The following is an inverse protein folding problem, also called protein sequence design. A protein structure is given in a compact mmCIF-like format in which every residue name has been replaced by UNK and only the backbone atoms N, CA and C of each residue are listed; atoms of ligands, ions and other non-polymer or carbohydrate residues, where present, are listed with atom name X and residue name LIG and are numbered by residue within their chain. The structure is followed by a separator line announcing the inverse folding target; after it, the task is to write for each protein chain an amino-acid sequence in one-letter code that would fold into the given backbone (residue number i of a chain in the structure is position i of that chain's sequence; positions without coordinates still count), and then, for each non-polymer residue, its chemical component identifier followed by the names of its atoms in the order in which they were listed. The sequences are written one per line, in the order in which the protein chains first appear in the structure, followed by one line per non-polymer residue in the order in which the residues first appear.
data_IF_972875544750
#
_entry.id   IF_972875544750
#
_cell.length_a   1.000
_cell.length_b   1.000
_cell.length_c   1.000
_cell.angle_alpha   90.00
_cell.angle_beta   90.00
_cell.angle_gamma   90.00
#
_symmetry.space_group_name_H-M   'P 1'
#
loop_
_entity.id
_entity.type
_entity.pdbx_description
1 polymer ?
#
# COMPACT_ATOMS: atom_id res chain seq x y z
N UNK A 1 25.84 20.63 5.56
CA UNK A 1 24.83 20.35 5.49
C UNK A 1 25.00 18.23 5.39
N UNK A 2 25.61 18.25 6.29
CA UNK A 2 25.43 16.57 6.35
C UNK A 2 24.44 15.15 5.88
N UNK A 3 24.05 14.72 5.19
CA UNK A 3 23.33 13.38 4.73
C UNK A 3 23.08 13.08 6.11
N UNK A 4 23.39 12.81 7.19
CA UNK A 4 23.06 12.60 8.80
C UNK A 4 22.09 13.92 9.23
N UNK A 5 22.01 14.83 9.11
CA UNK A 5 21.50 16.16 9.32
C UNK A 5 20.40 16.25 8.77
N UNK A 6 20.37 15.83 7.46
CA UNK A 6 18.73 15.74 6.61
C UNK A 6 18.32 14.66 6.89
N UNK A 7 18.67 13.38 7.37
CA UNK A 7 17.96 12.13 7.61
C UNK A 7 17.32 12.73 8.99
N UNK A 8 17.78 13.32 9.99
CA UNK A 8 17.79 13.85 11.46
C UNK A 8 16.36 14.42 11.35
N UNK A 9 16.44 15.28 10.45
CA UNK A 9 15.01 16.48 10.13
C UNK A 9 14.18 15.73 9.45
N UNK A 10 14.11 14.61 8.64
CA UNK A 10 12.84 14.05 7.86
C UNK A 10 12.50 13.00 9.20
N UNK A 11 13.12 12.53 9.91
CA UNK A 11 12.89 11.98 10.85
C UNK A 11 11.88 12.72 12.25
N UNK A 12 12.39 13.65 12.68
CA UNK A 12 11.77 14.62 13.07
C UNK A 12 10.34 15.37 12.76
N UNK A 13 10.30 15.54 11.00
CA UNK A 13 9.30 15.72 10.16
C UNK A 13 8.28 14.83 10.43
N UNK A 14 8.56 13.68 10.33
CA UNK A 14 7.61 12.33 10.11
C UNK A 14 7.06 12.55 11.64
N UNK A 15 7.61 12.44 12.41
CA UNK A 15 7.33 12.67 14.02
C UNK A 15 6.14 13.59 14.24
N UNK A 16 6.35 14.35 13.58
CA UNK A 16 5.46 15.57 13.92
C UNK A 16 4.32 15.13 13.11
N UNK A 17 4.15 14.71 12.12
CA UNK A 17 3.35 14.44 11.18
C UNK A 17 2.54 13.41 11.63
N UNK A 18 2.75 12.30 12.20
CA UNK A 18 2.45 11.62 12.44
C UNK A 18 1.45 12.14 14.20
N UNK A 19 2.42 12.67 14.98
CA UNK A 19 1.27 13.48 16.17
C UNK A 19 0.19 14.57 15.73
N UNK A 20 0.26 14.74 14.59
CA UNK A 20 -0.48 16.24 14.39
C UNK A 20 -1.85 14.87 13.11
N UNK A 21 -1.21 13.75 12.85
CA UNK A 21 -2.81 13.09 12.45
C UNK A 21 -3.11 12.42 13.55
N UNK A 22 -2.53 12.01 14.53
CA UNK A 22 -3.21 11.37 15.73
C UNK A 22 -4.32 12.50 16.18
N UNK A 23 -3.69 13.45 16.73
CA UNK A 23 -4.25 14.86 17.37
C UNK A 23 -5.69 15.53 16.37
N UNK A 24 -5.47 15.04 15.04
CA UNK A 24 -6.67 15.45 13.97
C UNK A 24 -7.40 14.38 13.86
N UNK A 25 -7.52 12.76 14.20
CA UNK A 25 -8.51 12.09 14.35
C UNK A 25 -9.06 11.98 15.49
N UNK A 26 -8.61 12.82 16.67
CA UNK A 26 -9.86 13.15 17.66
C UNK A 26 -10.19 14.47 17.95
N UNK A 27 -10.00 15.39 16.73
CA UNK A 27 -10.26 16.75 17.18
C UNK A 27 -11.35 16.81 16.95
N UNK A 28 -12.32 17.49 17.94
CA UNK A 28 -13.65 18.12 18.20
C UNK A 28 -13.81 18.98 16.96
N UNK A 29 -15.12 18.96 16.10
CA UNK A 29 -15.62 20.34 15.55
C UNK A 29 -15.48 21.81 15.90
N UNK A 30 -15.24 22.93 15.68
CA UNK A 30 -15.05 24.31 16.06
C UNK A 30 -16.53 24.16 16.86
N UNK A 31 -16.08 24.69 18.12
CA UNK A 31 -17.43 25.08 19.35
C UNK A 31 -17.47 24.02 20.21
N UNK A 32 -17.21 22.41 19.80
CA UNK A 32 -17.12 21.30 20.86
C UNK A 32 -15.93 21.37 21.52
N UNK A 33 -15.80 20.69 22.75
CA UNK A 33 -14.77 20.78 23.61
C UNK A 33 -14.21 19.23 23.50
N UNK A 34 -13.51 19.01 23.28
CA UNK A 34 -12.50 17.82 23.29
C UNK A 34 -12.91 16.64 24.25
N UNK A 35 -13.02 15.16 23.62
CA UNK A 35 -13.81 14.76 24.93
C UNK A 35 -12.43 14.13 25.62
N UNK A 36 -12.39 13.55 26.95
CA UNK A 36 -11.37 13.94 27.82
C UNK A 36 -10.65 12.52 27.84
N UNK A 37 -11.27 11.70 27.12
CA UNK A 37 -10.61 10.76 27.26
C UNK A 37 -10.78 10.36 26.03
N UNK A 38 -9.68 9.76 24.99
CA UNK A 38 -9.62 9.08 23.76
C UNK A 38 -10.08 7.87 23.98
N UNK A 39 -11.23 7.06 23.33
CA UNK A 39 -11.57 5.53 23.70
C UNK A 39 -10.44 4.56 23.07
N UNK A 40 -10.07 3.47 23.37
CA UNK A 40 -8.84 3.07 22.87
C UNK A 40 -9.47 1.95 21.91
N UNK A 41 -9.62 1.84 20.86
CA UNK A 41 -10.42 0.73 19.97
C UNK A 41 -9.12 0.22 19.05
N UNK A 42 -9.95 -1.13 19.70
CA UNK A 42 -8.78 -2.56 19.47
C UNK A 42 -9.02 -2.48 17.80
N UNK A 43 -7.38 -2.86 17.30
CA UNK A 43 -8.22 -2.94 15.67
C UNK A 43 -8.87 -4.45 15.95
N UNK A 44 -9.69 -4.23 14.46
CA UNK A 44 -10.74 -5.76 13.99
C UNK A 44 -9.45 -6.53 14.16
N UNK A 45 -9.60 -7.78 14.33
CA UNK A 45 -8.98 -9.16 14.23
C UNK A 45 -9.13 -9.84 12.82
N UNK A 46 -9.94 -9.62 12.04
CA UNK A 46 -11.12 -10.04 11.05
C UNK A 46 -11.61 -9.91 10.09
N UNK A 47 -11.32 -10.09 8.89
CA UNK A 47 -11.81 -9.06 7.87
C UNK A 47 -10.91 -8.10 7.03
N UNK A 48 -11.13 -7.42 6.63
CA UNK A 48 -10.43 -6.16 5.79
C UNK A 48 -9.73 -5.35 7.10
N UNK A 49 -8.95 -5.49 7.50
CA UNK A 49 -8.03 -5.09 8.69
C UNK A 49 -6.90 -4.85 8.24
N UNK A 50 -5.95 -3.60 8.29
CA UNK A 50 -4.94 -2.99 8.26
C UNK A 50 -3.48 -4.06 7.91
N UNK A 51 -3.65 -4.58 9.08
CA UNK A 51 -2.82 -6.08 8.41
C UNK A 51 -2.72 -6.86 7.57
N UNK A 52 -3.97 -7.14 7.19
CA UNK A 52 -4.80 -8.32 5.86
C UNK A 52 -4.46 -7.39 4.49
N UNK A 53 -4.74 -5.99 5.02
CA UNK A 53 -4.83 -5.11 3.53
C UNK A 53 -2.78 -5.27 3.21
N UNK A 54 -2.30 -4.63 4.50
CA UNK A 54 -0.72 -4.25 3.86
C UNK A 54 -0.03 -6.02 3.54
N UNK A 55 -0.66 -6.75 4.35
CA UNK A 55 0.05 -8.36 3.67
C UNK A 55 -0.45 -8.87 2.05
N UNK A 56 -1.53 -8.58 1.81
CA UNK A 56 -2.27 -8.85 0.28
C UNK A 56 -1.86 -7.80 -0.62
N UNK A 57 -1.45 -6.76 -0.34
CA UNK A 57 -0.61 -5.18 -1.06
C UNK A 57 0.95 -5.70 -1.07
N UNK A 58 1.30 -6.24 -0.32
CA UNK A 58 2.77 -6.82 -0.48
C UNK A 58 3.01 -8.16 -1.43
N UNK A 59 1.91 -9.19 -1.04
CA UNK A 59 2.02 -10.11 -1.90
C UNK A 59 1.21 -9.99 -3.15
N UNK A 60 0.45 -9.35 -3.41
CA UNK A 60 0.11 -8.44 -4.89
C UNK A 60 1.74 -7.76 -5.59
N UNK A 61 1.88 -7.32 -5.31
CA UNK A 61 3.51 -6.78 -6.00
C UNK A 61 4.45 -7.81 -5.76
N UNK A 62 4.88 -8.41 -5.13
CA UNK A 62 5.40 -9.46 -5.15
C UNK A 62 5.40 -10.38 -6.66
N UNK A 63 4.20 -10.98 -6.79
CA UNK A 63 3.54 -11.51 -7.66
C UNK A 63 3.48 -11.21 -9.03
N UNK A 64 2.89 -9.80 -9.17
CA UNK A 64 3.47 -9.09 -10.44
C UNK A 64 4.81 -9.15 -10.56
N UNK A 65 5.80 -8.64 -9.92
CA UNK A 65 7.21 -9.17 -10.49
C UNK A 65 7.53 -10.48 -10.95
N UNK A 66 6.64 -11.53 -10.11
CA UNK A 66 7.67 -12.21 -10.02
C UNK A 66 6.70 -13.57 -11.79
N UNK A 67 5.59 -12.99 -11.83
CA UNK A 67 4.77 -13.00 -13.44
C UNK A 67 5.61 -12.77 -14.58
N UNK A 68 6.02 -11.27 -14.61
CA UNK A 68 6.79 -10.45 -15.34
C UNK A 68 8.28 -11.69 -15.38
N UNK A 69 8.68 -11.64 -14.68
CA UNK A 69 9.93 -12.90 -14.77
C UNK A 69 9.47 -14.02 -15.02
N UNK A 70 8.96 -14.90 -14.88
CA UNK A 70 8.08 -15.96 -15.30
C UNK A 70 7.89 -15.77 -17.15
N UNK A 71 7.52 -14.67 -17.22
CA UNK A 71 7.08 -14.59 -18.93
C UNK A 71 8.65 -14.00 -19.38
N UNK A 72 8.95 -13.47 -18.97
CA UNK A 72 10.58 -13.06 -19.72
C UNK A 72 11.57 -14.12 -19.54
N UNK A 73 11.50 -15.07 -19.33
CA UNK A 73 11.99 -16.75 -18.86
C UNK A 73 11.80 -17.66 -20.12
N UNK A 74 10.22 -17.32 -20.34
CA UNK A 74 9.14 -18.37 -20.51
C UNK A 74 9.11 -18.07 -22.57
N UNK A 75 9.14 -16.36 -22.67
CA UNK A 75 9.09 -15.68 -23.83
C UNK A 75 7.41 -15.98 -24.28
N UNK A 76 6.35 -16.45 -23.51
CA UNK A 76 4.61 -16.39 -23.77
C UNK A 76 4.15 -15.63 -22.82
N UNK A 77 3.29 -15.34 -23.43
CA UNK A 77 2.32 -14.41 -21.74
C UNK A 77 1.66 -15.84 -20.76
N UNK A 78 1.32 -15.30 -19.69
CA UNK A 78 0.97 -15.91 -18.69
C UNK A 78 -0.23 -16.78 -19.46
N UNK A 79 -1.17 -16.25 -19.80
CA UNK A 79 -2.43 -16.90 -20.64
C UNK A 79 -1.92 -18.36 -21.52
N UNK A 80 -1.23 -18.01 -22.30
CA UNK A 80 -0.70 -19.21 -23.39
C UNK A 80 -0.05 -19.99 -22.45
N UNK A 81 0.64 -19.47 -21.55
CA UNK A 81 1.38 -20.69 -20.48
C UNK A 81 0.09 -21.68 -19.86
N UNK A 82 -0.46 -21.06 -19.44
CA UNK A 82 -1.97 -21.72 -19.26
C UNK A 82 -2.73 -22.28 -19.91
N UNK A 83 -2.51 -22.73 -21.43
CA UNK A 83 -3.07 -22.74 -22.51
C UNK A 83 -4.09 -22.44 -22.75
N UNK A 84 -4.44 -21.28 -22.34
CA UNK A 84 -5.65 -20.33 -22.91
C UNK A 84 -5.06 -19.85 -24.19
N UNK A 85 -5.71 -19.85 -25.61
CA UNK A 85 -5.37 -19.51 -26.90
C UNK A 85 -5.79 -17.75 -26.69
N UNK A 86 -5.47 -16.63 -26.93
CA UNK A 86 -5.13 -15.27 -26.72
C UNK A 86 -4.46 -15.02 -28.16
N UNK A 87 -5.39 -13.76 -28.58
CA UNK A 87 -4.35 -12.99 -30.12
C UNK A 87 -5.29 -13.52 -31.34
N UNK A 88 -5.73 -14.21 -31.16
CA UNK A 88 -6.81 -14.33 -32.70
C UNK A 88 -7.72 -13.68 -33.02
N UNK A 89 -6.81 -12.51 -32.90
CA UNK A 89 -8.45 -10.96 -33.04
C UNK A 89 -8.06 -10.68 -34.27
N UNK A 90 -8.57 -9.44 -35.24
CA UNK A 90 -8.06 -8.69 -36.04
C UNK A 90 -5.94 -8.37 -36.06
N UNK A 91 -5.77 -8.72 -37.30
CA UNK A 91 -4.04 -8.47 -37.50
C UNK A 91 -4.28 -7.13 -37.83
N UNK A 92 -4.34 -6.38 -36.94
CA UNK A 92 -3.93 -4.89 -37.40
C UNK A 92 -2.00 -4.70 -37.30
N UNK A 93 -1.71 -5.42 -38.29
CA UNK A 93 -0.32 -5.41 -38.37
C UNK A 93 -0.11 -4.68 -39.99
N UNK A 94 -0.13 -3.72 -39.77
CA UNK A 94 0.57 -2.59 -41.23
C UNK A 94 1.98 -3.30 -41.53
#
# INVERSE_FOLDING_TARGET
MGVVDDVMQAIEQNKKDVSRRERMKYASPPGVPQPPIVPVIEPGKFGFVDNAETMNSRASMIGWWSLLLVELVAGKGLLELLGFTVGKGINFTF
#
